data_IF_945764217854
#
_entry.id   IF_945764217854
#
_cell.length_a   1.000
_cell.length_b   1.000
_cell.length_c   1.000
_cell.angle_alpha   90.00
_cell.angle_beta   90.00
_cell.angle_gamma   90.00
#
_symmetry.space_group_name_H-M   'P 1'
#
loop_
_entity.id
_entity.type
_entity.pdbx_description
1 polymer ?
#
# COMPACT_ATOMS: atom_id res chain seq x y z
N UNK A 1 16.52 -12.33 -63.84
CA UNK A 1 16.25 -13.04 -62.73
C UNK A 1 15.43 -11.84 -61.60
N UNK A 2 14.25 -12.25 -61.78
CA UNK A 2 13.54 -11.34 -60.48
C UNK A 2 13.94 -11.39 -58.69
N UNK A 3 14.48 -10.13 -58.77
CA UNK A 3 14.50 -10.10 -57.42
C UNK A 3 12.84 -9.83 -56.29
N UNK A 4 13.13 -11.37 -55.96
CA UNK A 4 12.40 -11.77 -54.83
C UNK A 4 12.55 -10.54 -53.56
N UNK A 5 11.51 -10.01 -53.92
CA UNK A 5 11.06 -9.19 -53.13
C UNK A 5 9.94 -9.48 -51.87
N UNK A 6 10.81 -9.38 -50.57
CA UNK A 6 9.87 -9.81 -49.17
C UNK A 6 9.01 -8.80 -48.89
N UNK A 7 7.33 -9.50 -49.42
CA UNK A 7 6.14 -8.52 -49.08
C UNK A 7 6.47 -8.43 -47.11
N UNK A 8 6.61 -7.70 -46.93
CA UNK A 8 6.03 -6.71 -45.82
C UNK A 8 4.51 -6.83 -45.66
N UNK A 9 3.54 -8.46 -45.06
CA UNK A 9 3.06 -8.74 -44.55
C UNK A 9 2.71 -8.19 -43.27
N UNK A 10 1.84 -7.02 -43.44
CA UNK A 10 1.29 -5.97 -42.39
C UNK A 10 -0.10 -6.47 -42.35
N UNK A 11 -0.12 -7.53 -41.21
CA UNK A 11 -1.73 -8.16 -40.69
C UNK A 11 -1.53 -8.29 -39.15
N UNK A 12 -2.74 -8.06 -39.28
CA UNK A 12 -2.49 -8.30 -37.55
C UNK A 12 -2.44 -9.92 -37.30
N UNK A 13 -1.20 -9.95 -36.13
CA UNK A 13 -0.84 -11.16 -35.72
C UNK A 13 0.86 -11.34 -36.50
N UNK A 14 1.31 -9.88 -37.23
CA UNK A 14 2.41 -10.56 -37.52
C UNK A 14 3.99 -10.43 -36.88
N UNK A 15 4.45 -11.52 -36.45
CA UNK A 15 5.65 -11.06 -35.82
C UNK A 15 6.90 -10.48 -36.02
N UNK A 16 7.28 -8.94 -35.76
CA UNK A 16 8.12 -8.09 -36.36
C UNK A 16 9.38 -8.66 -35.89
N UNK A 17 9.79 -8.84 -34.71
CA UNK A 17 11.15 -9.53 -34.42
C UNK A 17 11.00 -11.22 -33.79
N UNK A 18 11.88 -12.02 -33.93
CA UNK A 18 11.87 -13.08 -32.96
C UNK A 18 11.88 -13.07 -31.52
N UNK A 19 11.01 -14.25 -31.04
CA UNK A 19 10.83 -13.97 -29.63
C UNK A 19 10.60 -12.55 -29.25
N UNK A 20 9.03 -12.08 -29.10
CA UNK A 20 8.38 -10.80 -28.53
C UNK A 20 7.10 -10.68 -28.27
N UNK A 21 6.93 -10.02 -27.33
CA UNK A 21 5.05 -10.02 -26.94
C UNK A 21 4.90 -8.52 -27.31
N UNK A 22 4.01 -8.37 -28.04
CA UNK A 22 3.02 -7.07 -27.65
C UNK A 22 1.93 -7.53 -27.43
N UNK A 23 0.75 -6.03 -27.06
CA UNK A 23 -0.20 -5.96 -26.76
C UNK A 23 -1.77 -6.52 -27.74
N UNK A 24 -2.70 -6.74 -27.70
CA UNK A 24 -3.90 -6.64 -28.16
C UNK A 24 -4.51 -5.47 -28.45
N UNK A 25 -5.36 -4.89 -29.29
CA UNK A 25 -5.66 -3.83 -29.71
C UNK A 25 -6.98 -3.51 -28.58
N UNK A 26 -7.35 -2.82 -27.61
CA UNK A 26 -8.48 -3.22 -26.44
C UNK A 26 -8.83 -3.78 -25.57
N UNK A 27 -7.47 -4.54 -25.53
CA UNK A 27 -7.50 -5.68 -24.57
C UNK A 27 -6.50 -5.36 -23.35
N UNK A 28 -6.93 -5.49 -22.02
CA UNK A 28 -5.71 -5.14 -21.26
C UNK A 28 -4.64 -6.87 -21.10
N UNK A 29 -5.53 -7.50 -20.46
CA UNK A 29 -5.15 -8.93 -20.31
C UNK A 29 -4.75 -9.77 -21.86
N UNK A 30 -4.92 -9.14 -23.27
CA UNK A 30 -4.77 -10.13 -24.28
C UNK A 30 -2.95 -9.53 -24.35
N UNK A 31 -2.92 -10.63 -25.07
CA UNK A 31 -1.01 -10.61 -26.22
C UNK A 31 -0.42 -11.41 -26.95
N UNK A 32 -0.25 -11.33 -27.84
CA UNK A 32 0.42 -11.80 -28.81
C UNK A 32 1.83 -12.08 -28.34
N UNK A 33 1.96 -13.62 -28.60
CA UNK A 33 3.76 -14.13 -28.34
C UNK A 33 3.90 -14.50 -29.64
N UNK A 34 5.18 -13.91 -30.00
CA UNK A 34 5.78 -14.34 -31.15
C UNK A 34 7.31 -15.69 -30.54
N UNK A 35 7.07 -16.39 -30.89
CA UNK A 35 7.90 -17.36 -30.40
C UNK A 35 8.82 -18.11 -31.89
N UNK A 36 9.91 -17.80 -31.97
CA UNK A 36 10.52 -18.30 -33.49
C UNK A 36 9.69 -17.58 -34.80
N UNK A 37 9.17 -16.49 -34.69
CA UNK A 37 8.04 -15.92 -35.83
C UNK A 37 6.79 -16.49 -35.77
N UNK A 38 6.17 -17.50 -35.02
CA UNK A 38 5.37 -18.27 -34.93
C UNK A 38 4.27 -17.18 -34.13
N UNK A 39 3.19 -16.47 -34.56
CA UNK A 39 2.38 -15.38 -33.44
C UNK A 39 1.18 -16.75 -32.69
N UNK A 40 1.11 -16.29 -31.88
CA UNK A 40 -0.03 -16.90 -31.09
C UNK A 40 -0.74 -15.66 -30.26
N UNK A 41 -1.91 -15.69 -30.08
CA UNK A 41 -2.66 -15.04 -29.01
C UNK A 41 -2.60 -15.68 -27.67
N UNK A 42 -2.34 -14.71 -26.41
CA UNK A 42 -2.27 -15.54 -25.27
C UNK A 42 -3.33 -14.53 -24.43
N UNK A 43 -3.52 -15.21 -23.39
CA UNK A 43 -4.85 -14.41 -22.46
C UNK A 43 -3.66 -14.71 -20.80
N UNK A 44 -3.64 -13.28 -20.25
CA UNK A 44 -2.98 -13.83 -19.06
C UNK A 44 -4.38 -14.34 -18.21
N UNK A 45 -3.70 -15.01 -17.01
CA UNK A 45 -4.78 -15.80 -16.02
C UNK A 45 -5.77 -14.68 -15.36
N UNK A 46 -6.72 -14.98 -15.30
CA UNK A 46 -7.94 -14.24 -14.72
C UNK A 46 -7.80 -13.63 -13.34
N UNK A 47 -7.72 -12.39 -13.51
CA UNK A 47 -7.14 -11.09 -12.22
C UNK A 47 -6.06 -10.80 -12.68
N UNK A 48 -4.63 -11.15 -13.36
CA UNK A 48 -3.76 -10.42 -13.95
C UNK A 48 -3.92 -9.73 -15.38
N UNK A 49 -3.06 -8.71 -15.81
CA UNK A 49 -2.84 -7.93 -16.92
C UNK A 49 -1.71 -7.76 -17.70
N UNK A 50 -1.64 -7.80 -18.71
CA UNK A 50 -0.09 -7.79 -19.33
C UNK A 50 0.36 -6.63 -19.79
N UNK A 51 1.96 -6.55 -19.09
CA UNK A 51 2.93 -5.75 -19.30
C UNK A 51 3.62 -5.91 -20.71
N UNK A 52 3.69 -5.14 -21.55
CA UNK A 52 4.29 -5.06 -21.92
C UNK A 52 6.27 -4.75 -22.02
N UNK A 53 6.43 -4.31 -20.78
CA UNK A 53 7.87 -3.49 -20.49
C UNK A 53 8.68 -4.74 -19.94
N UNK A 54 8.38 -5.51 -19.52
CA UNK A 54 9.38 -6.90 -19.59
C UNK A 54 9.96 -7.65 -20.68
N UNK A 55 11.06 -7.84 -20.22
CA UNK A 55 12.02 -9.23 -21.09
C UNK A 55 10.88 -10.22 -21.49
N UNK A 56 11.24 -10.68 -22.11
CA UNK A 56 10.81 -11.60 -22.93
C UNK A 56 11.16 -13.30 -22.05
N UNK A 57 11.97 -13.02 -21.60
CA UNK A 57 12.67 -14.51 -20.77
C UNK A 57 11.70 -14.03 -19.64
N UNK A 58 11.23 -13.00 -18.99
CA UNK A 58 10.24 -12.80 -17.53
C UNK A 58 8.85 -13.23 -18.43
N UNK A 59 8.00 -13.61 -17.16
CA UNK A 59 6.58 -13.94 -17.17
C UNK A 59 5.56 -12.68 -17.16
N UNK A 60 4.80 -12.67 -18.19
CA UNK A 60 4.81 -10.98 -18.46
C UNK A 60 3.08 -10.65 -18.26
N UNK A 61 2.41 -11.09 -17.01
CA UNK A 61 1.39 -11.14 -16.30
C UNK A 61 1.74 -10.59 -14.97
N UNK A 62 0.82 -9.69 -14.54
CA UNK A 62 1.59 -8.67 -13.41
C UNK A 62 0.10 -8.58 -12.78
N UNK A 63 0.07 -7.86 -11.46
CA UNK A 63 -1.12 -7.38 -10.83
C UNK A 63 -1.50 -6.06 -11.66
N UNK A 64 -2.61 -5.83 -10.96
CA UNK A 64 -3.71 -4.42 -11.44
C UNK A 64 -2.59 -3.44 -11.27
N UNK A 65 -2.08 -3.10 -9.80
CA UNK A 65 -1.29 -2.16 -9.09
C UNK A 65 0.29 -1.74 -10.03
N UNK A 66 0.71 -2.98 -11.06
CA UNK A 66 2.01 -2.83 -11.42
C UNK A 66 1.71 -2.52 -13.04
N UNK A 67 0.22 -2.58 -13.57
CA UNK A 67 0.22 -2.26 -14.93
C UNK A 67 -1.12 -1.22 -15.86
N UNK A 68 -0.02 -0.38 -16.06
CA UNK A 68 -1.36 0.63 -16.69
C UNK A 68 -1.64 0.67 -17.94
N UNK A 69 -3.42 0.12 -17.72
CA UNK A 69 -4.12 -0.34 -18.77
C UNK A 69 -4.33 0.93 -19.95
N UNK A 70 -4.16 2.00 -19.57
CA UNK A 70 -4.59 3.05 -20.83
C UNK A 70 -5.81 2.79 -21.34
N UNK A 71 -5.28 3.01 -22.80
CA UNK A 71 -6.03 2.69 -23.83
C UNK A 71 -7.10 1.38 -24.19
N UNK A 72 -5.98 0.28 -23.58
CA UNK A 72 -6.71 -0.97 -23.80
C UNK A 72 -7.59 -1.49 -22.44
N UNK A 73 -8.74 -0.98 -22.16
CA UNK A 73 -9.30 -1.23 -21.10
C UNK A 73 -10.22 -2.79 -21.23
N UNK A 74 -10.45 -3.42 -22.22
CA UNK A 74 -11.08 -4.51 -22.26
C UNK A 74 -10.59 -5.54 -21.30
N UNK A 75 -11.03 -6.33 -20.10
CA UNK A 75 -10.45 -7.69 -19.26
C UNK A 75 -11.90 -8.78 -19.85
N UNK A 76 -11.03 -9.91 -19.54
CA UNK A 76 -11.95 -11.47 -19.49
C UNK A 76 -12.93 -11.25 -18.25
N UNK A 77 -13.71 -11.74 -18.30
CA UNK A 77 -15.15 -12.50 -17.87
C UNK A 77 -14.50 -13.38 -15.91
N UNK A 78 -14.96 -12.20 -14.84
CA UNK A 78 -13.90 -12.59 -13.39
C UNK A 78 -14.37 -14.29 -14.27
N UNK A 79 -13.20 -15.16 -12.97
CA UNK A 79 -13.57 -16.81 -13.22
C UNK A 79 -13.62 -17.02 -11.72
N UNK A 80 -14.71 -16.81 -10.57
CA UNK A 80 -15.05 -16.86 -9.52
C UNK A 80 -14.52 -18.02 -8.74
N UNK A 81 -14.00 -18.06 -7.63
CA UNK A 81 -14.34 -19.72 -6.27
C UNK A 81 -14.96 -19.23 -5.46
N UNK A 82 -15.10 -19.94 -4.53
CA UNK A 82 -15.49 -19.87 -3.63
C UNK A 82 -15.03 -18.76 -2.59
N UNK A 83 -13.66 -18.70 -2.34
CA UNK A 83 -12.87 -17.46 -1.92
C UNK A 83 -12.69 -16.76 -2.49
N UNK A 84 -12.27 -16.12 -4.29
CA UNK A 84 -12.06 -15.34 -4.95
C UNK A 84 -12.89 -14.73 -5.98
N UNK A 85 -13.04 -13.53 -6.17
CA UNK A 85 -13.82 -12.94 -6.82
C UNK A 85 -13.30 -13.69 -8.29
N UNK A 86 -11.75 -13.11 -8.48
CA UNK A 86 -10.98 -13.33 -9.61
C UNK A 86 -9.94 -14.39 -8.86
N UNK A 87 -8.92 -15.09 -10.11
CA UNK A 87 -8.30 -16.38 -9.66
C UNK A 87 -7.13 -15.55 -8.78
N UNK A 88 -6.57 -14.11 -9.72
CA UNK A 88 -5.75 -13.66 -8.87
C UNK A 88 -6.48 -12.06 -8.30
N UNK A 89 -5.79 -11.76 -7.61
CA UNK A 89 -5.79 -9.75 -6.92
C UNK A 89 -5.57 -9.85 -5.66
N UNK A 90 -5.98 -8.89 -5.04
CA UNK A 90 -6.00 -8.35 -3.74
C UNK A 90 -7.26 -7.90 -3.17
N UNK A 91 -8.42 -8.61 -2.93
CA UNK A 91 -10.02 -7.98 -2.30
C UNK A 91 -9.94 -7.28 -0.92
N UNK A 92 -10.74 -6.40 -0.43
CA UNK A 92 -11.07 -5.71 0.75
C UNK A 92 -11.74 -6.80 1.51
N UNK A 93 -11.69 -7.18 2.97
CA UNK A 93 -12.56 -7.67 3.60
C UNK A 93 -12.89 -6.79 4.77
N UNK A 94 -14.10 -7.14 5.15
CA UNK A 94 -14.47 -5.97 6.20
C UNK A 94 -16.09 -4.95 5.68
N UNK A 95 -16.38 -4.27 6.66
CA UNK A 95 -16.57 -3.24 6.01
C UNK A 95 -16.31 -1.61 6.55
N UNK A 96 -17.45 -0.59 6.41
CA UNK A 96 -16.95 0.91 6.14
C UNK A 96 -16.16 0.84 7.94
N UNK A 97 -16.63 0.48 9.28
CA UNK A 97 -16.14 0.10 10.39
C UNK A 97 -14.81 -0.78 10.92
N UNK A 98 -14.88 -1.77 9.91
CA UNK A 98 -13.57 -2.24 10.03
C UNK A 98 -13.03 -2.87 8.78
N UNK A 99 -12.10 -1.95 8.54
CA UNK A 99 -11.65 -1.89 6.87
C UNK A 99 -10.27 -2.36 6.63
N UNK A 100 -9.26 -2.71 7.65
CA UNK A 100 -8.18 -3.28 7.82
C UNK A 100 -7.74 -4.41 7.29
N UNK A 101 -8.78 -5.75 6.91
CA UNK A 101 -8.49 -6.84 6.16
C UNK A 101 -8.49 -6.79 4.88
N UNK A 102 -7.77 -7.93 4.55
CA UNK A 102 -8.16 -8.03 3.13
C UNK A 102 -7.76 -9.17 2.56
N UNK A 103 -8.11 -10.11 1.04
CA UNK A 103 -7.67 -11.44 1.26
C UNK A 103 -6.86 -10.99 -0.23
N UNK A 104 -5.75 -11.78 -0.36
CA UNK A 104 -4.74 -12.22 -1.63
C UNK A 104 -5.11 -13.56 -1.97
N UNK A 105 -5.72 -13.54 -3.77
CA UNK A 105 -5.92 -14.84 -3.77
C UNK A 105 -5.12 -15.74 -5.24
N UNK A 106 -4.73 -16.28 -5.02
CA UNK A 106 -3.37 -17.00 -5.78
C UNK A 106 -4.27 -18.17 -6.69
N UNK A 107 -3.93 -17.83 -8.15
CA UNK A 107 -4.93 -18.98 -8.55
C UNK A 107 -6.29 -19.89 -7.70
N UNK A 108 -7.15 -19.02 -7.15
CA UNK A 108 -8.47 -19.05 -6.94
C UNK A 108 -8.57 -19.30 -5.50
N UNK A 109 -7.42 -19.27 -4.80
CA UNK A 109 -6.82 -20.00 -3.72
C UNK A 109 -7.01 -18.48 -2.44
N UNK A 110 -7.96 -18.37 -1.40
CA UNK A 110 -7.74 -16.83 -1.13
C UNK A 110 -6.84 -17.06 0.47
N UNK A 111 -6.44 -16.31 0.69
CA UNK A 111 -5.70 -15.64 2.35
C UNK A 111 -5.71 -14.25 2.46
N UNK A 112 -5.82 -14.75 4.03
CA UNK A 112 -6.43 -13.54 4.62
C UNK A 112 -5.70 -12.74 5.26
N UNK A 113 -5.43 -11.65 5.33
CA UNK A 113 -4.03 -10.46 5.93
C UNK A 113 -4.94 -8.99 6.64
N UNK A 114 -4.40 -9.07 7.52
CA UNK A 114 -4.83 -7.39 7.98
C UNK A 114 -3.76 -6.54 7.81
N UNK A 115 -3.97 -5.03 7.72
CA UNK A 115 -3.25 -4.00 7.41
C UNK A 115 -2.22 -4.14 8.75
N UNK A 116 -1.43 -3.70 8.46
CA UNK A 116 -0.75 -2.70 9.73
C UNK A 116 -1.68 -1.69 11.13
N UNK A 117 -1.26 -2.01 11.88
CA UNK A 117 -2.64 -1.33 12.87
C UNK A 117 -2.53 0.46 12.44
N UNK A 118 -3.93 0.80 12.56
CA UNK A 118 -4.19 1.61 11.99
C UNK A 118 -4.66 2.19 11.00
N UNK A 119 -4.06 1.37 10.12
CA UNK A 119 -4.04 1.12 8.15
C UNK A 119 -5.32 0.56 7.78
N UNK A 120 -5.71 1.02 6.59
CA UNK A 120 -6.97 1.29 5.84
C UNK A 120 -6.72 0.03 4.65
N UNK A 121 -7.84 -1.22 4.36
CA UNK A 121 -6.89 -1.83 3.12
C UNK A 121 -7.65 -0.80 1.63
N UNK A 122 -6.91 -0.07 0.64
CA UNK A 122 -7.57 0.50 -0.56
C UNK A 122 -7.68 -0.57 -1.46
N UNK A 123 -9.06 -0.78 -1.70
CA UNK A 123 -9.56 -1.18 -3.25
C UNK A 123 -8.56 -0.78 -4.71
N UNK A 124 -8.30 0.73 -5.01
CA UNK A 124 -8.03 1.37 -5.70
C UNK A 124 -6.53 1.72 -6.36
N UNK A 125 -5.90 1.33 -5.00
CA UNK A 125 -4.35 1.23 -4.69
C UNK A 125 -3.75 -0.05 -4.65
N UNK A 126 -4.81 -1.09 -4.05
CA UNK A 126 -4.14 -2.29 -3.28
C UNK A 126 -3.29 -2.67 -2.56
N UNK A 127 -3.36 -1.23 -1.53
CA UNK A 127 -2.37 -1.36 -0.68
C UNK A 127 -2.99 -0.86 0.68
N UNK A 128 -2.48 -0.95 1.90
CA UNK A 128 -2.91 -0.70 3.34
C UNK A 128 -2.56 0.99 3.22
N UNK A 129 -3.39 2.38 3.14
CA UNK A 129 -3.49 3.26 3.24
C UNK A 129 -4.17 3.64 4.50
N UNK A 130 -3.89 5.18 4.57
CA UNK A 130 -4.65 5.75 5.61
C UNK A 130 -6.29 5.79 5.62
N UNK A 131 -7.03 5.35 7.01
CA UNK A 131 -8.43 5.26 6.70
C UNK A 131 -9.18 6.28 6.34
N UNK A 132 -8.60 7.60 6.04
CA UNK A 132 -8.72 9.11 5.72
C UNK A 132 -8.88 9.19 4.30
N UNK A 133 -7.72 8.71 3.20
CA UNK A 133 -7.68 8.21 2.26
C UNK A 133 -8.57 7.36 1.45
N UNK A 134 -9.34 6.34 2.36
CA UNK A 134 -9.69 5.13 1.72
C UNK A 134 -11.33 5.47 1.79
N UNK A 135 -11.78 5.42 0.39
CA UNK A 135 -12.83 6.34 0.27
C UNK A 135 -14.29 5.50 0.57
N UNK A 136 -13.96 4.23 0.93
CA UNK A 136 -14.92 3.34 1.80
C UNK A 136 -14.75 2.57 3.56
N UNK A 137 -13.77 3.78 3.55
CA UNK A 137 -13.48 3.70 5.21
C UNK A 137 -13.84 4.46 5.92
N UNK A 138 -14.65 4.40 7.03
CA UNK A 138 -15.54 5.15 7.82
C UNK A 138 -14.01 5.61 9.10
N UNK A 139 -13.24 6.71 8.43
CA UNK A 139 -11.79 6.49 9.64
C UNK A 139 -12.20 6.66 10.71
N UNK A 140 -13.41 8.13 11.53
CA UNK A 140 -13.14 8.10 12.80
C UNK A 140 -13.83 6.67 13.39
N UNK A 141 -14.84 5.95 13.03
CA UNK A 141 -15.69 4.65 13.33
C UNK A 141 -14.49 3.27 13.35
N UNK A 142 -13.50 3.70 12.20
CA UNK A 142 -12.48 2.31 12.43
C UNK A 142 -11.43 2.59 13.69
N UNK A 143 -10.97 4.12 13.67
CA UNK A 143 -9.81 3.88 14.85
C UNK A 143 -10.38 4.53 16.08
N UNK A 144 -11.91 4.73 16.46
CA UNK A 144 -12.55 4.70 17.39
C UNK A 144 -12.28 6.37 17.80
N UNK A 145 -11.70 7.17 16.86
CA UNK A 145 -11.04 8.38 17.33
C UNK A 145 -12.19 9.71 16.57
N UNK A 146 -12.79 10.54 16.99
CA UNK A 146 -12.83 11.49 16.21
C UNK A 146 -12.37 12.64 16.86
N UNK A 147 -12.15 13.66 15.94
CA UNK A 147 -11.37 14.86 15.71
C UNK A 147 -12.16 16.19 16.48
N UNK A 148 -11.42 16.46 17.20
CA UNK A 148 -12.22 17.85 17.88
C UNK A 148 -12.59 18.53 17.08
N UNK A 149 -13.78 19.85 16.61
CA UNK A 149 -13.99 20.63 16.37
C UNK A 149 -13.05 21.95 16.96
N UNK A 150 -12.44 22.04 15.48
CA UNK A 150 -11.74 23.51 15.28
C UNK A 150 -12.32 24.67 15.92
N UNK A 151 -12.22 25.50 16.91
CA UNK A 151 -12.91 26.77 16.80
C UNK A 151 -11.84 27.52 16.23
N UNK A 152 -13.16 28.44 15.79
CA UNK A 152 -12.87 29.75 14.61
C UNK A 152 -12.15 31.07 15.18
N UNK A 153 -10.92 31.12 15.00
CA UNK A 153 -10.06 32.13 15.80
C UNK A 153 -10.86 33.00 14.73
N UNK A 154 -11.00 34.21 15.77
CA UNK A 154 -11.57 35.68 15.63
C UNK A 154 -10.63 36.39 14.75
N UNK A 155 -9.60 36.30 14.79
CA UNK A 155 -8.18 36.45 14.07
C UNK A 155 -7.52 36.03 13.22
N UNK A 156 -7.58 35.15 12.53
CA UNK A 156 -6.87 34.41 11.82
C UNK A 156 -8.35 33.55 10.62
N UNK A 157 -9.97 33.59 11.24
CA UNK A 157 -10.65 33.43 10.67
C UNK A 157 -11.23 31.68 10.61
N UNK A 158 -11.98 30.78 9.87
CA UNK A 158 -11.82 29.46 10.07
C UNK A 158 -10.72 28.63 9.72
N UNK A 159 -10.30 27.17 10.01
CA UNK A 159 -9.10 26.88 9.53
C UNK A 159 -8.62 26.96 8.22
N UNK A 160 -8.54 27.37 7.38
CA UNK A 160 -7.79 27.08 6.03
C UNK A 160 -7.52 25.84 5.63
N UNK A 161 -8.34 24.99 5.41
CA UNK A 161 -7.70 23.66 5.32
C UNK A 161 -6.42 23.65 4.56
N UNK A 162 -5.33 22.96 4.32
CA UNK A 162 -4.28 23.17 4.39
C UNK A 162 -4.26 22.69 2.48
N UNK A 163 -4.09 23.30 1.53
CA UNK A 163 -3.89 23.02 0.22
C UNK A 163 -2.46 22.03 -0.10
N UNK A 164 -2.70 21.20 -0.45
CA UNK A 164 -1.86 20.08 -0.75
C UNK A 164 -1.21 20.50 -2.25
N UNK A 165 -0.33 21.37 -2.44
CA UNK A 165 0.09 21.33 -3.94
C UNK A 165 0.93 20.01 -4.38
N UNK A 166 -0.03 19.00 -4.51
CA UNK A 166 0.34 17.94 -5.10
C UNK A 166 -0.48 17.54 -6.73
N UNK A 167 -0.04 17.31 -7.93
CA UNK A 167 -0.63 17.72 -9.07
C UNK A 167 -2.11 16.97 -9.17
N UNK A 168 -2.24 17.79 -9.77
CA UNK A 168 -4.26 18.01 -10.37
C UNK A 168 -5.04 16.78 -9.63
N UNK A 169 -5.47 17.73 -8.99
CA UNK A 169 -7.72 16.88 -8.80
C UNK A 169 -8.34 18.35 -9.16
N UNK A 170 -8.71 18.25 -10.52
CA UNK A 170 -9.90 19.01 -11.07
C UNK A 170 -11.07 17.70 -10.72
N UNK A 171 -12.19 18.21 -10.90
CA UNK A 171 -13.79 17.43 -10.18
C UNK A 171 -13.39 16.35 -9.21
N UNK A 172 -13.74 16.38 -8.12
CA UNK A 172 -14.54 16.05 -7.47
C UNK A 172 -14.98 17.17 -5.97
N UNK A 173 -16.11 17.91 -6.42
CA UNK A 173 -16.18 18.48 -4.94
C UNK A 173 -17.48 17.56 -3.99
N UNK A 174 -16.42 16.66 -3.25
CA UNK A 174 -16.95 15.75 -2.19
C UNK A 174 -16.20 15.40 -1.41
N UNK A 175 -15.35 15.96 -0.16
CA UNK A 175 -15.04 15.93 0.79
C UNK A 175 -14.02 16.78 1.15
N UNK A 176 -14.06 17.42 2.03
CA UNK A 176 -13.40 18.41 3.06
C UNK A 176 -12.40 17.58 3.89
N UNK A 177 -11.30 17.08 3.42
CA UNK A 177 -10.50 16.37 4.14
C UNK A 177 -9.92 17.02 5.48
N UNK A 178 -10.20 16.11 6.24
CA UNK A 178 -10.43 15.94 8.08
C UNK A 178 -8.93 16.53 8.08
N UNK A 179 -8.40 17.56 8.55
CA UNK A 179 -7.36 18.20 8.58
C UNK A 179 -6.31 17.37 9.46
N UNK A 180 -6.89 16.16 10.54
CA UNK A 180 -6.72 15.52 11.59
C UNK A 180 -5.22 14.81 11.57
N UNK A 181 -4.35 14.27 10.17
CA UNK A 181 -2.86 13.83 10.68
C UNK A 181 -1.67 14.84 10.19
N UNK A 182 -1.98 15.92 10.52
CA UNK A 182 -1.24 16.94 9.77
C UNK A 182 -0.94 18.53 10.45
N UNK A 183 -1.89 18.77 11.25
CA UNK A 183 -2.16 20.17 11.59
C UNK A 183 -0.93 20.28 12.88
N UNK A 184 -0.19 21.36 12.73
CA UNK A 184 0.44 21.52 13.78
C UNK A 184 0.44 21.06 15.10
N UNK A 185 -0.91 21.47 15.57
CA UNK A 185 -1.41 21.40 17.10
C UNK A 185 -1.70 19.50 17.09
N UNK A 186 -1.98 19.02 16.66
CA UNK A 186 -2.17 17.30 16.53
C UNK A 186 -0.67 16.99 16.31
N UNK A 187 0.44 17.45 15.62
CA UNK A 187 1.57 17.28 16.33
C UNK A 187 1.88 17.74 17.32
N UNK A 188 1.77 18.59 18.33
CA UNK A 188 1.73 19.11 19.55
C UNK A 188 0.58 18.05 20.54
N UNK A 189 0.39 17.46 20.32
CA UNK A 189 -1.27 16.83 21.32
C UNK A 189 -0.54 15.54 21.29
N UNK A 190 0.44 14.74 20.40
CA UNK A 190 1.01 13.65 19.76
C UNK A 190 1.92 14.14 21.47
N UNK A 191 2.45 15.32 21.48
CA UNK A 191 3.87 15.56 22.37
C UNK A 191 3.29 15.51 23.72
N UNK A 192 1.75 16.08 24.27
CA UNK A 192 1.79 15.79 25.33
C UNK A 192 0.61 14.78 26.10
N UNK A 193 0.47 14.23 24.90
CA UNK A 193 -0.77 12.82 25.30
C UNK A 193 -0.13 11.29 24.80
N UNK A 194 1.10 11.92 23.92
CA UNK A 194 1.51 10.37 24.07
C UNK A 194 1.09 9.17 23.22
N UNK A 195 1.47 8.69 21.78
CA UNK A 195 1.12 7.27 21.45
C UNK A 195 0.62 6.33 21.77
N UNK A 196 -1.00 5.76 22.27
CA UNK A 196 -1.12 4.92 23.19
C UNK A 196 -0.97 5.33 24.62
N UNK A 197 -0.80 6.63 25.19
CA UNK A 197 -0.72 6.84 26.02
C UNK A 197 1.27 7.31 26.29
N UNK A 198 1.96 6.43 25.77
CA UNK A 198 2.99 6.33 25.37
C UNK A 198 4.06 7.62 25.32
N UNK A 199 4.75 8.58 26.16
CA UNK A 199 5.09 9.43 26.04
C UNK A 199 7.07 9.32 25.97
N UNK A 200 7.82 9.64 24.63
CA UNK A 200 8.88 9.30 24.57
C UNK A 200 9.75 9.88 25.87
N UNK A 201 10.54 9.49 26.26
CA UNK A 201 11.45 9.94 27.13
C UNK A 201 12.22 11.68 26.62
N UNK A 202 12.72 12.42 27.80
CA UNK A 202 12.94 13.81 27.26
C UNK A 202 14.80 13.29 26.49
N UNK A 203 14.67 14.41 25.11
CA UNK A 203 15.68 13.88 24.36
C UNK A 203 17.19 14.35 25.33
N UNK A 204 18.31 13.32 25.17
CA UNK A 204 19.85 13.73 25.81
C UNK A 204 20.30 14.61 25.00
N UNK A 205 20.85 15.66 26.09
CA UNK A 205 21.67 16.99 25.48
C UNK A 205 22.79 16.83 25.83
N UNK A 206 23.81 16.94 24.42
CA UNK A 206 25.45 16.74 24.45
C UNK A 206 26.18 17.95 25.08
N UNK A 207 27.60 17.68 25.63
CA UNK A 207 28.08 19.11 26.19
C UNK A 207 27.49 20.37 26.28
N UNK A 208 27.50 20.47 24.60
CA UNK A 208 27.61 21.95 23.51
C UNK A 208 25.69 22.15 24.24
N UNK A 209 24.98 21.49 24.40
CA UNK A 209 23.98 21.61 24.73
C UNK A 209 22.54 21.40 23.95
N UNK A 210 23.43 20.95 22.48
CA UNK A 210 22.15 20.37 21.24
C UNK A 210 21.58 19.25 21.54
N UNK A 211 20.36 18.76 21.25
CA UNK A 211 19.64 17.82 21.23
C UNK A 211 20.52 16.64 20.74
N UNK A 212 20.74 15.23 21.37
CA UNK A 212 21.35 13.96 20.53
C UNK A 212 20.32 13.98 19.86
N UNK A 213 20.92 13.57 18.38
CA UNK A 213 19.81 13.19 17.65
C UNK A 213 19.96 11.40 17.32
N UNK A 214 19.33 10.47 18.25
CA UNK A 214 19.37 9.29 18.78
C UNK A 214 18.02 8.50 18.36
N UNK A 215 17.91 7.77 18.27
CA UNK A 215 16.65 6.72 17.74
C UNK A 215 16.24 6.32 19.39
N UNK A 216 15.56 5.76 19.93
CA UNK A 216 15.62 5.52 21.33
C UNK A 216 14.06 4.64 21.28
N UNK A 217 14.83 2.61 21.34
CA UNK A 217 13.41 2.00 21.44
C UNK A 217 13.49 1.46 22.68
N UNK A 218 11.88 0.90 23.29
CA UNK A 218 11.10 1.28 24.52
C UNK A 218 10.59 -0.34 24.45
N UNK A 219 10.70 -0.80 25.10
CA UNK A 219 9.45 -2.18 25.42
C UNK A 219 8.02 -1.59 25.36
N UNK A 220 7.12 -2.60 24.25
CA UNK A 220 5.99 -2.67 25.02
C UNK A 220 5.43 -3.46 25.63
N UNK A 221 4.65 -3.49 26.87
CA UNK A 221 4.34 -4.32 27.55
C UNK A 221 3.10 -5.69 27.06
N UNK A 222 3.48 -6.76 26.54
CA UNK A 222 2.40 -7.37 25.72
C UNK A 222 3.05 -9.19 26.15
N UNK A 223 2.41 -9.95 25.72
CA UNK A 223 2.74 -11.10 26.52
C UNK A 223 3.44 -11.79 25.26
N UNK A 224 4.30 -11.47 24.53
CA UNK A 224 5.10 -12.38 23.81
C UNK A 224 6.50 -11.38 23.25
N UNK A 225 6.36 -9.72 24.10
CA UNK A 225 7.07 -8.65 23.64
C UNK A 225 7.19 -8.52 22.24
N UNK A 226 6.52 -8.56 21.39
CA UNK A 226 7.04 -8.33 19.75
C UNK A 226 6.46 -6.95 19.49
N UNK A 227 6.05 -6.29 20.19
CA UNK A 227 5.92 -4.73 19.84
C UNK A 227 6.64 -3.94 20.95
N UNK A 228 7.17 -2.91 20.44
CA UNK A 228 8.04 -1.79 20.96
C UNK A 228 7.83 -0.42 20.84
N UNK A 229 8.07 0.68 21.38
CA UNK A 229 8.12 2.33 20.92
C UNK A 229 9.30 2.46 20.16
N UNK A 230 9.45 3.19 19.37
CA UNK A 230 10.37 3.83 18.54
C UNK A 230 9.97 5.26 18.80
N UNK A 231 11.39 5.90 19.71
CA UNK A 231 11.26 7.70 19.44
C UNK A 231 12.25 8.38 18.81
N UNK A 232 12.10 9.00 17.78
CA UNK A 232 12.57 10.05 17.32
C UNK A 232 12.37 11.06 17.06
N UNK A 233 13.17 12.28 17.82
CA UNK A 233 13.42 13.41 17.87
C UNK A 233 11.98 13.98 18.81
N UNK A 234 11.87 12.99 19.96
CA UNK A 234 10.32 13.33 20.66
C UNK A 234 9.04 12.32 19.95
N UNK A 235 9.37 12.26 18.90
CA UNK A 235 7.65 10.82 18.44
C UNK A 235 8.19 10.17 18.50
N UNK A 236 7.11 9.63 19.13
CA UNK A 236 7.36 8.16 19.69
C UNK A 236 6.00 7.26 17.90
N UNK A 237 6.61 5.88 17.25
CA UNK A 237 6.26 4.89 16.63
C UNK A 237 5.77 3.75 17.43
N UNK A 238 4.44 2.99 17.63
CA UNK A 238 4.77 1.82 17.65
C UNK A 238 4.95 0.81 16.48
N UNK A 239 6.17 0.16 16.98
CA UNK A 239 6.54 -1.00 16.15
C UNK A 239 6.43 -2.76 17.06
N UNK A 240 6.12 -3.62 15.27
CA UNK A 240 6.68 -4.64 15.82
C UNK A 240 7.41 -5.50 15.64
N UNK A 241 8.56 -6.36 16.00
CA UNK A 241 9.18 -7.18 15.37
C UNK A 241 9.02 -8.27 14.43
N UNK A 242 9.41 -8.89 13.67
CA UNK A 242 9.12 -9.83 12.51
C UNK A 242 8.77 -11.10 13.55
N UNK A 243 7.93 -11.75 12.60
CA UNK A 243 7.68 -13.54 12.71
C UNK A 243 9.31 -13.89 13.87
N UNK A 244 8.85 -14.51 14.58
CA UNK A 244 9.94 -15.11 15.64
C UNK A 244 11.22 -14.58 16.09
N UNK A 245 10.80 -13.47 16.01
CA UNK A 245 11.78 -12.54 16.54
C UNK A 245 10.99 -11.42 17.63
N UNK A 246 11.35 -11.34 19.44
CA UNK A 246 10.75 -10.59 20.01
C UNK A 246 11.90 -9.62 20.45
N UNK A 247 11.21 -8.23 21.15
CA UNK A 247 11.91 -7.19 21.59
C UNK A 247 12.72 -7.32 22.73
N UNK A 248 14.43 -6.94 22.73
CA UNK A 248 14.94 -7.12 24.28
C UNK A 248 15.19 -5.88 24.73
N UNK A 249 14.32 -5.50 25.85
CA UNK A 249 14.84 -4.36 26.12
C UNK A 249 16.48 -4.06 26.46
N UNK A 250 17.35 -4.90 27.19
CA UNK A 250 18.40 -4.77 27.22
C UNK A 250 19.42 -4.47 26.29
N UNK A 251 19.07 -4.96 25.10
CA UNK A 251 19.96 -4.26 23.72
C UNK A 251 18.98 -3.25 22.76
N UNK A 252 18.10 -2.60 23.22
CA UNK A 252 17.10 -1.89 22.18
C UNK A 252 16.63 -2.16 21.04
N UNK A 253 16.37 -3.70 20.98
CA UNK A 253 16.38 -4.03 19.67
C UNK A 253 15.42 -5.53 18.97
N UNK A 254 15.13 -5.65 18.74
CA UNK A 254 14.85 -7.16 18.04
C UNK A 254 15.63 -8.46 17.94
N UNK A 255 15.50 -9.64 18.71
CA UNK A 255 16.44 -10.69 18.89
C UNK A 255 15.06 -11.83 18.59
N UNK A 256 16.16 -13.35 18.61
CA UNK A 256 14.98 -14.42 18.87
C UNK A 256 14.52 -14.41 19.89
N UNK A 257 13.20 -14.75 19.95
CA UNK A 257 12.14 -14.64 20.55
C UNK A 257 12.69 -15.43 21.88
N UNK A 258 13.57 -16.82 21.89
CA UNK A 258 13.87 -17.71 22.83
C UNK A 258 15.02 -17.38 24.14
N UNK A 259 15.30 -16.22 23.19
CA UNK A 259 16.67 -15.64 23.93
C UNK A 259 15.92 -14.40 24.70
N UNK A 260 14.37 -14.04 24.75
CA UNK A 260 14.10 -12.65 25.39
C UNK A 260 13.20 -13.22 26.41
N UNK A 261 13.27 -12.77 27.42
CA UNK A 261 12.95 -13.17 28.99
C UNK A 261 11.29 -11.99 28.82
N UNK A 262 10.40 -12.36 28.32
CA UNK A 262 9.10 -11.82 28.91
C UNK A 262 8.44 -12.26 29.67
N UNK A 263 8.67 -10.83 30.85
CA UNK A 263 7.81 -10.92 31.75
C UNK A 263 6.67 -9.77 32.03
N UNK A 264 5.76 -10.28 31.78
CA UNK A 264 4.86 -8.92 31.73
C UNK A 264 3.18 -9.56 32.61
#
# INVERSE_FOLDING_TARGET
MEILTFAQYSGPGVCKELNERHPVSGSCDRYIECINGTAEEKLCPDGLRFNPNVNFDVYPCQYPNEVACLERSALQPPQPTADCPHQFGYFKIGDARNCSGFRTCVNGVGYDFVCPDGLAFSSETYRCEWPDEVADCDAEAFVGFRCPEVPISKELGPPAGFRFYGQNWLANKRSAVSPCHRAPKCQQMSDDLGYLGFKCPEIPIDADGDPIDIVLNYSYPSPNCTSFFSCDKGRARFLSCDLGLAFDESIGRCRDADLVQCNY
#
